data_IF_857292829100
#
_entry.id   IF_857292829100
#
_cell.length_a   1.000
_cell.length_b   1.000
_cell.length_c   1.000
_cell.angle_alpha   90.00
_cell.angle_beta   90.00
_cell.angle_gamma   90.00
#
_symmetry.space_group_name_H-M   'P 1'
#
loop_
_entity.id
_entity.type
_entity.pdbx_description
1 polymer ?
#
# COMPACT_ATOMS: atom_id res chain seq x y z
N UNK A 1 17.71 -2.79 -5.56
CA UNK A 1 17.46 -1.41 -4.91
C UNK A 1 16.99 -1.29 -3.90
N UNK A 2 17.30 -0.28 -3.21
CA UNK A 2 17.56 -0.49 -1.64
C UNK A 2 17.08 0.96 -1.51
N UNK A 3 15.90 1.21 -0.79
CA UNK A 3 15.78 2.04 -0.23
C UNK A 3 15.21 2.16 1.40
N UNK A 4 16.67 2.04 2.09
CA UNK A 4 16.06 1.79 3.54
C UNK A 4 16.37 2.45 4.40
N UNK A 5 15.44 3.22 4.91
CA UNK A 5 16.13 4.40 6.00
C UNK A 5 16.31 5.57 5.58
N UNK A 6 15.88 5.91 4.56
CA UNK A 6 16.68 6.86 4.00
C UNK A 6 15.53 8.35 3.72
N UNK A 7 14.46 7.90 2.94
CA UNK A 7 13.15 8.59 2.31
C UNK A 7 12.91 9.82 3.58
N UNK A 8 13.02 9.49 4.33
CA UNK A 8 12.27 10.28 5.45
C UNK A 8 13.15 11.51 5.55
N UNK A 9 14.27 11.55 5.32
CA UNK A 9 15.32 12.77 5.22
C UNK A 9 14.99 14.14 3.99
N UNK A 10 14.01 13.40 3.20
CA UNK A 10 13.46 14.15 1.77
C UNK A 10 12.55 14.66 2.09
N UNK A 11 12.39 16.03 2.32
CA UNK A 11 11.35 16.99 2.54
C UNK A 11 10.00 17.29 1.33
N UNK A 12 9.06 17.44 1.75
CA UNK A 12 8.37 17.59 0.57
C UNK A 12 8.55 18.05 -0.48
N UNK A 13 9.03 19.58 -0.11
CA UNK A 13 9.56 20.38 -1.27
C UNK A 13 10.71 20.15 -2.46
N UNK A 14 11.56 18.99 -1.82
CA UNK A 14 12.46 18.08 -2.59
C UNK A 14 11.65 17.35 -3.54
N UNK A 15 10.37 17.32 -3.75
CA UNK A 15 9.85 16.29 -4.77
C UNK A 15 10.46 15.23 -4.76
N UNK A 16 9.97 14.19 -3.24
CA UNK A 16 10.45 12.93 -3.30
C UNK A 16 9.95 11.67 -3.96
N UNK A 17 8.49 12.33 -5.08
CA UNK A 17 7.51 11.58 -5.61
C UNK A 17 8.64 11.00 -7.18
N UNK A 18 9.76 12.82 -7.34
CA UNK A 18 10.23 12.31 -8.47
C UNK A 18 11.87 11.49 -8.11
N UNK A 19 12.16 12.14 -7.56
CA UNK A 19 13.51 10.96 -6.81
C UNK A 19 13.08 9.45 -7.44
N UNK A 20 12.25 8.93 -6.32
CA UNK A 20 11.55 7.92 -6.14
C UNK A 20 11.15 7.01 -7.58
N UNK A 21 10.48 7.97 -8.58
CA UNK A 21 10.19 7.68 -9.65
C UNK A 21 11.05 7.46 -10.66
N UNK A 22 12.20 8.73 -10.71
CA UNK A 22 13.44 8.21 -11.54
C UNK A 22 14.09 6.93 -11.10
N UNK A 23 14.76 7.08 -9.99
CA UNK A 23 14.83 5.73 -9.53
C UNK A 23 14.39 4.42 -10.11
N UNK A 24 13.26 4.10 -9.81
CA UNK A 24 12.28 3.10 -9.80
C UNK A 24 12.25 2.47 -11.62
N UNK A 25 12.13 3.47 -12.01
CA UNK A 25 12.16 3.56 -13.84
C UNK A 25 13.23 3.29 -14.07
N UNK A 26 14.13 3.87 -13.97
CA UNK A 26 15.99 2.95 -14.73
C UNK A 26 16.06 1.89 -14.37
N UNK A 27 15.28 1.03 -13.64
CA UNK A 27 15.36 -0.59 -13.28
C UNK A 27 14.84 -1.67 -14.26
N UNK A 28 15.84 -2.26 -14.68
CA UNK A 28 15.08 -3.88 -15.85
C UNK A 28 13.90 -4.19 -15.44
N UNK A 29 13.04 -5.12 -15.72
CA UNK A 29 11.71 -5.86 -15.54
C UNK A 29 12.54 -7.03 -14.90
N UNK A 30 12.17 -7.71 -13.46
CA UNK A 30 13.05 -8.17 -12.43
C UNK A 30 13.20 -7.53 -11.47
N UNK A 31 13.63 -6.34 -11.63
CA UNK A 31 14.36 -5.84 -10.53
C UNK A 31 13.37 -5.80 -9.45
N UNK A 32 14.29 -6.02 -8.05
CA UNK A 32 13.24 -5.95 -6.93
C UNK A 32 13.53 -4.04 -5.93
N UNK A 33 12.59 -3.72 -5.59
CA UNK A 33 12.63 -2.89 -4.49
C UNK A 33 12.58 -2.82 -3.30
N UNK A 34 13.31 -2.59 -2.37
CA UNK A 34 13.49 -3.25 -0.76
C UNK A 34 13.13 -1.69 -0.56
N UNK A 35 12.37 -1.29 0.45
CA UNK A 35 12.22 0.18 0.85
C UNK A 35 11.70 -0.02 2.49
N UNK A 36 12.19 0.91 3.60
CA UNK A 36 11.41 1.24 4.69
C UNK A 36 11.54 2.69 4.58
N UNK A 37 10.62 3.04 6.02
CA UNK A 37 9.99 4.42 6.08
C UNK A 37 9.62 4.41 7.56
N UNK A 38 10.28 5.63 7.95
CA UNK A 38 9.36 5.89 9.65
C UNK A 38 8.17 6.33 9.52
N UNK A 39 7.52 6.09 10.77
CA UNK A 39 5.72 6.56 10.35
C UNK A 39 5.58 6.70 12.06
N UNK A 40 4.81 7.70 11.78
CA UNK A 40 4.20 8.61 13.11
C UNK A 40 2.88 7.41 13.91
N UNK A 41 2.50 6.78 12.96
CA UNK A 41 1.83 6.22 13.42
C UNK A 41 0.97 5.99 14.69
N UNK A 42 2.39 4.86 15.24
CA UNK A 42 2.26 3.50 16.55
C UNK A 42 2.87 4.25 17.60
N UNK A 43 3.51 6.10 17.74
CA UNK A 43 4.28 5.82 18.86
C UNK A 43 3.99 7.69 18.59
N UNK A 44 3.80 7.65 20.32
CA UNK A 44 3.46 9.15 21.28
C UNK A 44 5.45 9.87 21.30
N UNK A 45 6.08 9.10 21.82
CA UNK A 45 7.61 9.61 21.79
C UNK A 45 8.02 9.39 20.76
N UNK A 46 7.82 9.11 19.56
CA UNK A 46 8.40 9.45 18.18
C UNK A 46 8.78 10.88 18.45
N UNK A 47 7.37 11.66 18.52
CA UNK A 47 7.39 13.33 18.87
C UNK A 47 9.22 13.60 19.15
N UNK A 48 9.84 12.46 20.17
CA UNK A 48 10.60 12.42 21.27
C UNK A 48 12.17 12.80 20.19
N UNK A 49 11.99 11.44 19.74
CA UNK A 49 13.30 10.82 18.87
C UNK A 49 13.31 12.12 17.81
N UNK A 50 11.83 12.23 17.52
CA UNK A 50 12.08 13.56 15.98
C UNK A 50 12.50 14.78 16.94
N UNK A 51 12.40 15.34 18.06
CA UNK A 51 13.01 16.18 18.91
C UNK A 51 14.46 16.04 18.83
N UNK A 52 15.03 15.16 18.94
CA UNK A 52 16.36 14.51 19.00
C UNK A 52 16.96 15.01 17.80
N UNK A 53 16.33 14.06 16.88
CA UNK A 53 16.90 14.81 15.31
C UNK A 53 16.61 16.05 14.69
N UNK A 54 16.08 17.14 15.12
CA UNK A 54 15.08 18.16 15.20
C UNK A 54 16.24 19.66 15.77
N UNK A 55 16.47 19.07 17.34
CA UNK A 55 17.25 19.87 17.86
C UNK A 55 18.88 19.71 17.55
N UNK A 56 18.97 18.48 16.78
CA UNK A 56 20.51 17.97 16.01
C UNK A 56 20.87 18.78 14.65
N UNK A 57 19.44 18.98 14.54
CA UNK A 57 19.06 19.84 12.96
C UNK A 57 18.77 19.07 11.55
N UNK A 58 18.39 18.25 11.76
CA UNK A 58 18.37 16.96 10.80
C UNK A 58 16.92 16.92 10.78
N UNK A 59 16.21 17.39 9.58
CA UNK A 59 14.79 17.46 9.51
C UNK A 59 14.65 16.42 9.09
N UNK A 60 13.26 15.32 9.61
CA UNK A 60 12.66 14.00 8.47
C UNK A 60 11.52 14.87 8.72
N UNK A 61 11.03 13.83 8.00
CA UNK A 61 9.68 13.97 7.33
C UNK A 61 9.00 12.18 7.40
N UNK A 62 8.33 11.56 8.38
CA UNK A 62 7.55 10.51 8.98
C UNK A 62 6.39 10.57 8.10
N UNK A 63 6.39 9.69 7.52
CA UNK A 63 5.01 9.50 6.78
C UNK A 63 4.13 7.84 7.28
N UNK A 64 2.50 8.55 7.45
CA UNK A 64 1.70 7.19 7.68
C UNK A 64 2.16 5.66 6.30
N UNK A 65 2.11 4.91 6.43
CA UNK A 65 1.62 3.28 5.94
C UNK A 65 1.20 4.23 4.27
N UNK A 66 0.31 4.71 4.33
CA UNK A 66 -0.49 4.37 2.98
C UNK A 66 -0.02 5.61 2.33
N UNK A 67 0.68 6.95 3.26
CA UNK A 67 1.71 7.84 1.84
C UNK A 67 2.90 7.55 1.89
N UNK A 68 3.58 6.40 2.12
CA UNK A 68 4.91 5.89 2.07
C UNK A 68 4.55 4.50 0.92
N UNK A 69 3.75 3.79 1.19
CA UNK A 69 3.16 3.13 -0.13
C UNK A 69 2.88 3.72 -1.53
N UNK A 70 2.07 4.84 -1.10
CA UNK A 70 1.98 5.79 -2.68
C UNK A 70 2.96 6.09 -3.01
N UNK A 71 4.40 6.63 -2.22
CA UNK A 71 5.32 7.18 -2.43
C UNK A 71 6.07 6.23 -3.45
N UNK A 72 6.15 5.16 -3.28
CA UNK A 72 7.09 4.01 -3.42
C UNK A 72 6.76 3.15 -4.78
N UNK A 73 5.50 2.66 -4.21
CA UNK A 73 4.72 1.07 -4.85
C UNK A 73 3.73 1.46 -5.74
N UNK A 74 2.37 2.52 -5.19
CA UNK A 74 1.46 2.46 -6.19
C UNK A 74 2.34 3.60 -7.34
N UNK A 75 1.03 2.88 -8.66
CA UNK A 75 1.42 3.62 -10.07
C UNK A 75 2.92 3.67 -10.63
N UNK A 76 3.81 2.91 -9.84
CA UNK A 76 5.53 2.71 -10.15
C UNK A 76 5.34 1.26 -11.10
N UNK A 77 4.71 0.45 -11.57
CA UNK A 77 4.48 -1.15 -12.25
C UNK A 77 5.90 -1.78 -11.72
N UNK A 78 5.71 -1.48 -9.72
CA UNK A 78 6.00 -2.57 -8.94
C UNK A 78 4.64 -3.31 -8.51
N UNK A 79 5.04 -4.73 -8.35
CA UNK A 79 4.03 -5.76 -7.90
C UNK A 79 4.43 -5.95 -6.45
N UNK A 80 3.66 -5.71 -5.42
CA UNK A 80 3.56 -5.47 -4.63
C UNK A 80 3.79 -7.26 -3.95
N UNK A 81 5.06 -7.31 -3.19
CA UNK A 81 5.32 -8.90 -2.48
C UNK A 81 4.39 -9.16 -1.15
N UNK A 82 3.95 -10.30 -0.97
CA UNK A 82 2.98 -10.65 -0.04
C UNK A 82 4.00 -10.63 1.25
N UNK A 83 4.09 -9.84 2.63
CA UNK A 83 2.62 -9.44 2.51
C UNK A 83 2.30 -8.24 2.79
N UNK A 84 3.18 -7.14 0.97
CA UNK A 84 2.93 -5.70 0.99
C UNK A 84 3.65 -4.86 1.82
N UNK A 85 3.12 -3.57 2.52
CA UNK A 85 3.59 -3.01 3.21
C UNK A 85 2.90 -3.32 4.95
N UNK A 86 4.40 -3.65 5.53
CA UNK A 86 3.55 -4.06 7.12
C UNK A 86 4.67 -3.09 7.73
N UNK A 87 4.28 -3.20 9.26
CA UNK A 87 6.21 -3.04 10.45
C UNK A 87 7.00 -3.88 9.90
N UNK A 88 8.27 -3.18 10.02
CA UNK A 88 9.16 -4.44 9.45
C UNK A 88 9.50 -5.22 10.60
N UNK A 89 9.13 -5.39 11.33
CA UNK A 89 8.47 -6.34 12.27
C UNK A 89 7.97 -7.48 12.53
N UNK A 90 6.92 -7.58 11.49
CA UNK A 90 6.04 -8.46 10.78
C UNK A 90 6.36 -8.98 9.48
N UNK A 91 7.53 -8.53 8.82
CA UNK A 91 7.71 -8.77 7.43
C UNK A 91 8.42 -9.99 7.54
N UNK A 92 7.49 -11.56 6.84
CA UNK A 92 7.88 -12.80 6.53
C UNK A 92 8.58 -13.53 7.67
N UNK A 93 7.98 -13.18 8.84
CA UNK A 93 8.43 -14.13 10.15
C UNK A 93 8.32 -15.28 10.61
N UNK A 94 9.42 -15.90 10.66
CA UNK A 94 9.35 -17.49 10.28
C UNK A 94 8.83 -18.36 12.27
N UNK A 95 8.21 -19.20 12.19
CA UNK A 95 6.79 -19.92 12.65
C UNK A 95 7.60 -20.28 14.46
N UNK A 96 8.68 -19.85 14.20
CA UNK A 96 10.03 -20.59 15.48
C UNK A 96 10.29 -19.03 15.86
N UNK A 97 10.02 -17.70 15.56
CA UNK A 97 11.03 -16.83 16.10
C UNK A 97 9.35 -16.21 17.30
N UNK A 98 10.37 -15.79 18.36
CA UNK A 98 9.79 -15.32 19.14
C UNK A 98 8.48 -14.82 19.08
N UNK A 99 7.52 -13.65 20.06
CA UNK A 99 6.17 -13.04 19.37
C UNK A 99 6.92 -11.54 18.99
N UNK A 100 5.92 -11.15 18.39
CA UNK A 100 6.64 -9.67 17.49
C UNK A 100 6.51 -8.72 18.25
N UNK A 101 8.00 -7.48 18.83
CA UNK A 101 7.41 -6.48 19.35
C UNK A 101 6.21 -5.89 19.14
N UNK A 102 5.57 -5.15 19.60
CA UNK A 102 4.30 -4.30 19.75
C UNK A 102 4.20 -3.23 18.74
N UNK A 103 3.26 -3.29 17.99
CA UNK A 103 2.99 -1.89 17.39
C UNK A 103 3.97 -0.45 17.90
N UNK A 104 3.67 -0.56 19.09
CA UNK A 104 4.45 0.67 19.39
C UNK A 104 6.01 0.92 19.51
N UNK A 105 6.64 -0.33 19.45
CA UNK A 105 8.08 -0.38 19.83
C UNK A 105 8.40 -0.56 18.14
N UNK A 106 7.73 -0.30 16.82
CA UNK A 106 8.62 0.13 15.78
C UNK A 106 8.15 1.23 15.17
N UNK A 107 9.11 1.33 14.39
CA UNK A 107 9.26 3.19 14.20
C UNK A 107 8.99 3.28 12.62
N UNK A 108 8.82 1.75 11.89
CA UNK A 108 8.66 1.40 10.59
C UNK A 108 8.01 1.17 9.81
N UNK A 109 7.73 0.93 8.61
CA UNK A 109 6.84 0.38 7.65
C UNK A 109 8.15 0.05 6.80
N UNK A 110 7.76 -1.49 6.37
CA UNK A 110 8.75 -1.60 5.16
C UNK A 110 8.32 -2.26 3.92
N UNK A 111 8.32 -2.65 2.90
CA UNK A 111 7.68 -2.84 1.48
C UNK A 111 8.86 -3.75 0.64
N UNK A 112 8.32 -4.70 -0.28
CA UNK A 112 8.78 -5.16 -1.25
C UNK A 112 8.49 -5.47 -2.30
N UNK A 113 8.93 -4.80 -3.70
CA UNK A 113 7.95 -4.44 -4.72
C UNK A 113 9.06 -5.20 -5.78
N UNK A 114 8.36 -6.02 -6.75
CA UNK A 114 8.95 -6.95 -8.09
C UNK A 114 8.54 -5.76 -8.96
N UNK A 115 9.81 -5.40 -9.98
CA UNK A 115 9.19 -4.37 -11.44
C UNK A 115 9.28 -5.64 -12.22
N UNK A 116 7.69 -5.11 -12.76
CA UNK A 116 7.54 -5.92 -14.21
C UNK A 116 7.77 -5.36 -15.37
N UNK A 117 8.12 -5.89 -16.13
CA UNK A 117 7.67 -5.73 -17.48
C UNK A 117 6.18 -4.39 -18.28
N UNK A 118 7.04 -3.35 -18.73
CA UNK A 118 5.66 -2.73 -19.15
C UNK A 118 4.17 -3.15 -19.46
N UNK A 119 4.65 -4.02 -20.86
CA UNK A 119 3.47 -5.05 -21.15
C UNK A 119 2.95 -6.05 -20.08
N UNK A 120 3.87 -6.66 -19.09
CA UNK A 120 2.80 -7.67 -18.28
C UNK A 120 1.84 -6.79 -17.03
N UNK A 121 2.37 -5.34 -16.67
CA UNK A 121 1.68 -4.41 -16.41
C UNK A 121 0.38 -3.86 -17.03
N UNK A 122 0.48 -4.06 -18.36
CA UNK A 122 -0.69 -3.35 -19.12
C UNK A 122 -1.66 -4.63 -19.01
N UNK A 123 -1.33 -5.86 -19.35
CA UNK A 123 -1.90 -7.20 -19.04
C UNK A 123 -2.39 -6.97 -17.86
N UNK A 124 -1.55 -7.19 -16.34
CA UNK A 124 -2.36 -6.89 -15.23
C UNK A 124 -3.45 -5.96 -15.44
N UNK A 125 -3.69 -4.73 -15.75
CA UNK A 125 -4.38 -3.63 -15.63
C UNK A 125 -6.10 -4.20 -16.22
N UNK A 126 -5.56 -4.61 -18.09
CA UNK A 126 -6.85 -5.05 -18.09
C UNK A 126 -7.37 -6.54 -17.73
N UNK A 127 -6.85 -7.12 -17.16
CA UNK A 127 -7.34 -8.36 -16.69
C UNK A 127 -8.41 -8.34 -15.56
N UNK A 128 -7.64 -7.05 -14.69
CA UNK A 128 -8.81 -6.32 -13.26
C UNK A 128 -9.81 -5.76 -13.84
N UNK A 129 -9.35 -4.91 -15.02
CA UNK A 129 -10.60 -4.05 -15.54
C UNK A 129 -12.03 -5.37 -16.06
N UNK A 130 -11.66 -5.78 -16.40
CA UNK A 130 -12.80 -7.07 -17.47
C UNK A 130 -13.39 -7.91 -15.99
N UNK A 131 -12.49 -8.05 -15.07
CA UNK A 131 -13.06 -8.88 -13.95
C UNK A 131 -14.22 -7.97 -13.10
N UNK A 132 -14.01 -6.47 -12.83
CA UNK A 132 -14.59 -5.45 -12.15
C UNK A 132 -15.94 -5.25 -13.12
N UNK A 133 -15.75 -4.97 -14.91
CA UNK A 133 -17.03 -5.05 -15.47
C UNK A 133 -18.05 -5.88 -15.50
N UNK A 134 -17.38 -7.78 -15.63
CA UNK A 134 -17.91 -8.43 -15.02
C UNK A 134 -19.21 -8.92 -13.87
N UNK A 135 -18.39 -7.87 -12.99
CA UNK A 135 -19.05 -8.45 -11.59
C UNK A 135 -19.96 -7.53 -11.61
N UNK A 136 -19.75 -6.00 -11.86
CA UNK A 136 -20.93 -5.18 -11.89
C UNK A 136 -22.40 -5.30 -13.08
N UNK A 137 -21.92 -5.79 -14.23
CA UNK A 137 -23.14 -6.83 -14.89
C UNK A 137 -23.50 -7.84 -14.51
N UNK A 138 -23.01 -8.57 -13.45
CA UNK A 138 -23.67 -10.04 -12.75
C UNK A 138 -24.50 -9.10 -10.99
N UNK A 139 -24.00 -7.86 -10.67
CA UNK A 139 -24.62 -7.11 -9.45
C UNK A 139 -26.14 -6.32 -10.98
N UNK A 140 -26.00 -5.83 -11.98
CA UNK A 140 -27.13 -4.98 -12.20
C UNK A 140 -28.18 -6.05 -12.42
N UNK A 141 -27.67 -7.63 -13.11
CA UNK A 141 -28.75 -8.55 -13.57
C UNK A 141 -29.59 -8.70 -12.10
N UNK A 142 -28.70 -8.97 -10.96
CA UNK A 142 -29.38 -9.81 -9.73
C UNK A 142 -30.19 -8.85 -9.31
N UNK A 143 -30.24 -7.66 -9.59
CA UNK A 143 -30.94 -6.01 -9.01
C UNK A 143 -32.07 -6.41 -9.81
N UNK A 144 -32.46 -6.80 -11.25
CA UNK A 144 -33.74 -6.85 -12.24
C UNK A 144 -34.19 -7.80 -11.72
N UNK A 145 -34.24 -9.06 -11.31
CA UNK A 145 -35.11 -10.19 -10.91
C UNK A 145 -35.82 -9.75 -9.41
N UNK A 146 -34.91 -8.80 -8.35
CA UNK A 146 -35.69 -8.65 -7.33
C UNK A 146 -37.02 -7.73 -7.86
N UNK A 147 -37.50 -7.18 -8.56
CA UNK A 147 -38.65 -6.34 -8.94
C UNK A 147 -39.56 -6.65 -9.83
N UNK A 148 -39.84 -7.86 -9.54
CA UNK A 148 -41.17 -8.21 -10.35
C UNK A 148 -41.95 -9.56 -9.54
N UNK A 149 -43.03 -8.89 -8.31
CA UNK A 149 -44.11 -9.69 -7.86
C UNK A 149 -44.28 -8.91 -6.77
N UNK A 150 -45.09 -8.52 -6.17
CA UNK A 150 -46.26 -8.16 -5.84
C UNK A 150 -47.59 -8.97 -5.47
N UNK A 151 -47.97 -9.79 -4.84
CA UNK A 151 -49.33 -10.77 -5.10
C UNK A 151 -50.22 -10.03 -4.52
N UNK A 152 -51.23 -9.82 -5.75
CA UNK A 152 -52.83 -9.22 -4.94
C UNK A 152 -53.45 -10.19 -4.20
N UNK A 153 -53.67 -9.61 -3.07
CA UNK A 153 -54.46 -10.67 -2.32
C UNK A 153 -55.75 -10.23 -2.23
N UNK A 154 -56.64 -11.14 -3.07
CA UNK A 154 -57.84 -11.40 -3.26
C UNK A 154 -58.72 -12.14 -2.16
N UNK A 155 -58.90 -11.28 -0.83
CA UNK A 155 -60.23 -11.39 -0.10
C UNK A 155 -61.22 -10.80 0.04
N UNK A 156 -62.58 -11.03 -0.24
CA UNK A 156 -63.63 -10.81 -0.18
C UNK A 156 -64.63 -11.76 -0.50
N UNK A 157 -65.16 -12.56 -0.28
CA UNK A 157 -66.29 -13.18 0.16
C UNK A 157 -66.95 -14.14 1.11
N UNK A 158 -67.44 -13.69 1.81
CA UNK A 158 -68.54 -14.22 3.00
C UNK A 158 -68.27 -15.55 3.55
#
# INVERSE_FOLDING_TARGET
>A
MILSAILHFISDEQRPDEIVRTFIEALPPGSYVLASHVTPEHEPRLRSASAGYRDDGVRTRPRTAAEFERLVFTGRALELVPPGVVLVSRWRRAPQEPPAPAPAEVSAYGGLGLRRSREASRLSVQSRGAASRAARAAANRAGSMSAGGRPKNSRDRW
#
